data_IF_496812290285
#
_entry.id   IF_496812290285
#
_cell.length_a   1.000
_cell.length_b   1.000
_cell.length_c   1.000
_cell.angle_alpha   90.00
_cell.angle_beta   90.00
_cell.angle_gamma   90.00
#
_symmetry.space_group_name_H-M   'P 1'
#
loop_
_entity.id
_entity.type
_entity.pdbx_description
1 polymer ?
#
# COMPACT_ATOMS: atom_id res chain seq x y z
N UNK A 1 -42.53 -47.21 -7.06
CA UNK A 1 -43.23 -45.74 -7.93
C UNK A 1 -42.43 -44.37 -7.10
N UNK A 2 -41.13 -44.51 -6.96
CA UNK A 2 -40.52 -43.03 -6.53
C UNK A 2 -40.51 -41.60 -7.62
N UNK A 3 -40.85 -40.59 -7.36
CA UNK A 3 -40.79 -39.60 -8.00
C UNK A 3 -39.14 -38.87 -7.79
N UNK A 4 -38.58 -39.38 -8.74
CA UNK A 4 -37.26 -38.48 -9.05
C UNK A 4 -37.76 -36.62 -8.69
N UNK A 5 -37.87 -36.45 -7.74
CA UNK A 5 -37.76 -34.62 -7.42
C UNK A 5 -35.87 -34.64 -8.34
N UNK A 6 -36.24 -33.56 -8.95
CA UNK A 6 -35.38 -32.87 -10.10
C UNK A 6 -34.69 -31.64 -8.90
N UNK A 7 -33.74 -32.53 -8.64
CA UNK A 7 -32.41 -31.71 -7.91
C UNK A 7 -31.52 -30.96 -9.11
N UNK A 8 -32.22 -29.38 -9.00
CA UNK A 8 -31.32 -28.59 -9.85
C UNK A 8 -29.94 -28.67 -9.39
N UNK A 9 -29.12 -28.78 -9.88
CA UNK A 9 -27.71 -28.71 -9.08
C UNK A 9 -27.31 -27.81 -9.42
N UNK A 10 -27.61 -26.42 -9.92
CA UNK A 10 -27.50 -25.21 -9.70
C UNK A 10 -27.98 -24.21 -8.76
N UNK A 11 -28.87 -24.87 -7.98
CA UNK A 11 -29.54 -24.28 -6.75
C UNK A 11 -28.89 -23.89 -5.71
N UNK A 12 -27.57 -24.44 -5.43
CA UNK A 12 -26.41 -24.10 -4.16
C UNK A 12 -25.12 -23.20 -4.40
N UNK A 13 -25.59 -21.85 -5.94
CA UNK A 13 -24.37 -21.33 -6.10
C UNK A 13 -25.04 -20.02 -5.63
N UNK A 14 -26.28 -19.78 -4.77
CA UNK A 14 -26.96 -18.24 -4.80
C UNK A 14 -27.44 -18.39 -3.06
N UNK A 15 -25.89 -18.09 -2.46
CA UNK A 15 -25.65 -17.28 -1.09
C UNK A 15 -24.49 -16.92 -0.46
N UNK A 16 -23.72 -16.58 -1.82
CA UNK A 16 -23.04 -15.65 -1.30
C UNK A 16 -22.62 -14.60 -1.01
N UNK A 17 -23.48 -14.10 0.36
CA UNK A 17 -24.14 -13.03 0.52
C UNK A 17 -22.52 -12.34 0.38
N UNK A 18 -22.27 -11.33 -0.25
CA UNK A 18 -21.14 -10.76 -0.41
C UNK A 18 -21.00 -9.80 0.75
N UNK A 19 -20.01 -10.21 1.87
CA UNK A 19 -19.27 -9.60 2.67
C UNK A 19 -18.71 -8.60 1.76
N UNK A 20 -18.76 -7.54 2.00
CA UNK A 20 -18.37 -6.54 1.34
C UNK A 20 -16.94 -6.71 1.78
N UNK A 21 -15.49 -7.49 1.44
CA UNK A 21 -15.05 -7.15 1.86
C UNK A 21 -14.07 -5.77 2.26
N UNK A 22 -14.47 -5.10 3.52
CA UNK A 22 -14.18 -4.13 3.89
C UNK A 22 -12.95 -3.74 4.69
N UNK A 23 -11.77 -2.83 4.14
CA UNK A 23 -10.45 -2.16 3.77
C UNK A 23 -10.66 -1.28 5.34
N UNK A 24 -9.58 -1.68 6.10
CA UNK A 24 -9.39 -1.21 7.27
C UNK A 24 -8.36 0.76 7.18
N UNK A 25 -8.90 1.14 7.51
CA UNK A 25 -7.71 2.47 7.65
C UNK A 25 -6.34 2.34 7.43
N UNK A 26 -6.13 1.56 8.94
CA UNK A 26 -4.39 1.32 9.59
C UNK A 26 -4.24 0.63 8.43
N UNK A 27 -4.94 -1.06 8.24
CA UNK A 27 -4.04 -1.87 7.09
C UNK A 27 -3.54 -1.13 6.10
N UNK A 28 -4.49 0.11 5.51
CA UNK A 28 -4.33 0.76 4.16
C UNK A 28 -2.96 1.33 4.10
N UNK A 29 -2.95 2.27 5.52
CA UNK A 29 -1.79 3.05 5.92
C UNK A 29 -0.35 2.57 5.85
N UNK A 30 -0.51 1.19 6.55
CA UNK A 30 0.84 0.66 6.45
C UNK A 30 1.50 -0.15 5.72
N UNK A 31 0.53 -1.06 4.64
CA UNK A 31 0.59 -1.22 3.45
C UNK A 31 0.83 -0.36 2.21
N UNK A 32 0.34 0.62 2.41
CA UNK A 32 0.82 1.70 1.33
C UNK A 32 2.05 2.45 1.72
N UNK A 33 2.50 2.55 2.46
CA UNK A 33 4.10 2.90 2.78
C UNK A 33 4.99 1.59 2.44
N UNK A 34 4.68 0.54 2.97
CA UNK A 34 5.52 -0.29 2.46
C UNK A 34 5.55 -0.38 0.85
N UNK A 35 4.35 -0.32 0.41
CA UNK A 35 4.38 0.06 -1.59
C UNK A 35 5.12 0.83 -1.88
N UNK A 36 5.16 2.47 -1.32
CA UNK A 36 5.85 3.24 -1.31
C UNK A 36 6.80 2.92 -1.05
N UNK A 37 7.91 2.55 -0.60
CA UNK A 37 9.50 2.02 -0.23
C UNK A 37 9.84 0.86 -1.90
N UNK A 38 9.14 0.15 -1.85
CA UNK A 38 9.29 -1.15 -2.94
C UNK A 38 8.60 -0.39 -4.10
N UNK A 39 8.28 0.42 -4.57
CA UNK A 39 7.57 1.48 -5.45
C UNK A 39 9.12 2.29 -5.86
N UNK A 40 9.95 3.21 -4.64
CA UNK A 40 11.12 3.69 -4.80
C UNK A 40 12.21 3.26 -5.26
N UNK A 41 12.34 1.55 -4.43
CA UNK A 41 13.88 0.81 -4.73
C UNK A 41 13.53 -0.24 -5.05
N UNK A 42 12.50 -0.59 -5.50
CA UNK A 42 12.50 -2.46 -5.89
C UNK A 42 12.49 -3.22 -5.15
N UNK A 43 12.95 -4.23 -5.39
CA UNK A 43 13.59 -5.55 -4.73
C UNK A 43 14.46 -6.11 -5.55
N UNK A 44 15.58 -6.32 -5.05
CA UNK A 44 16.52 -7.10 -5.62
C UNK A 44 15.99 -8.18 -6.75
N UNK A 45 16.70 -8.36 -7.90
CA UNK A 45 16.23 -9.47 -8.45
C UNK A 45 14.93 -9.63 -9.02
N UNK A 46 14.01 -8.96 -8.57
CA UNK A 46 12.29 -8.89 -8.54
C UNK A 46 11.97 -7.87 -9.35
N UNK A 47 12.05 -6.97 -9.43
CA UNK A 47 11.78 -5.24 -9.63
C UNK A 47 12.94 -4.67 -9.65
N UNK A 48 13.55 -4.29 -10.70
CA UNK A 48 14.06 -2.94 -11.06
C UNK A 48 14.08 -1.91 -10.04
N UNK A 49 15.28 -1.57 -9.68
CA UNK A 49 15.22 0.45 -8.70
C UNK A 49 14.74 1.11 -9.76
N UNK A 50 14.01 2.42 -9.27
CA UNK A 50 13.35 3.23 -9.87
C UNK A 50 14.92 4.31 -10.37
N UNK A 51 15.79 3.93 -9.46
CA UNK A 51 17.26 4.57 -9.98
C UNK A 51 17.31 4.56 -11.50
N UNK A 52 17.49 3.11 -11.78
CA UNK A 52 18.09 1.97 -12.44
C UNK A 52 16.81 2.63 -13.93
N UNK A 53 15.39 2.60 -13.50
CA UNK A 53 14.14 2.79 -14.74
C UNK A 53 14.88 4.00 -14.89
N UNK A 54 15.00 4.96 -14.30
CA UNK A 54 15.36 6.38 -14.63
C UNK A 54 16.32 6.66 -15.35
N UNK A 55 16.90 6.35 -15.08
CA UNK A 55 18.70 6.16 -15.87
C UNK A 55 18.17 5.64 -17.77
N UNK A 56 17.62 4.50 -17.68
CA UNK A 56 17.45 3.98 -19.10
C UNK A 56 16.09 4.81 -19.71
N UNK A 57 15.22 6.31 -18.77
CA UNK A 57 14.78 6.24 -19.67
C UNK A 57 14.95 7.93 -20.00
N UNK A 58 15.85 8.39 -19.04
CA UNK A 58 16.84 10.02 -19.45
C UNK A 58 17.47 9.33 -20.23
N UNK A 59 18.57 8.14 -20.71
CA UNK A 59 18.92 7.72 -22.11
C UNK A 59 18.39 7.82 -23.02
N UNK A 60 16.89 7.03 -23.43
CA UNK A 60 15.87 7.20 -24.22
C UNK A 60 15.69 8.71 -24.72
N UNK A 61 15.89 8.96 -23.88
CA UNK A 61 15.14 10.70 -24.04
C UNK A 61 16.32 11.32 -24.33
N UNK A 62 17.59 11.01 -24.46
CA UNK A 62 18.68 11.69 -24.52
C UNK A 62 19.34 13.08 -23.27
N UNK A 63 18.63 13.06 -22.59
CA UNK A 63 18.86 13.85 -21.13
C UNK A 63 17.81 14.78 -21.20
N UNK A 64 16.90 14.30 -21.54
CA UNK A 64 15.20 15.54 -21.75
C UNK A 64 14.51 15.14 -20.79
N UNK A 65 14.33 15.62 -19.46
CA UNK A 65 13.76 15.34 -18.46
C UNK A 65 12.50 15.08 -18.58
N UNK A 66 11.69 16.64 -19.80
CA UNK A 66 10.27 16.44 -19.80
C UNK A 66 9.74 14.95 -20.45
N UNK A 67 10.53 14.95 -21.42
CA UNK A 67 10.32 13.83 -22.96
C UNK A 67 10.98 12.39 -21.70
N UNK A 68 11.51 12.47 -20.86
CA UNK A 68 11.34 10.93 -20.60
C UNK A 68 10.46 10.88 -20.04
N UNK A 69 10.23 12.26 -19.08
CA UNK A 69 8.94 11.77 -17.77
C UNK A 69 7.27 11.84 -18.71
N UNK A 70 7.38 12.56 -19.69
CA UNK A 70 6.06 12.22 -20.77
C UNK A 70 5.89 10.55 -21.04
N UNK A 71 7.77 9.57 -21.29
CA UNK A 71 7.07 8.19 -21.99
C UNK A 71 7.44 7.36 -20.63
N UNK A 72 7.70 7.84 -19.36
CA UNK A 72 7.39 7.00 -18.22
C UNK A 72 5.62 6.93 -18.16
N UNK A 73 4.88 7.98 -18.14
CA UNK A 73 3.60 8.13 -17.87
C UNK A 73 3.81 7.36 -18.78
N UNK A 74 3.44 7.18 -20.22
CA UNK A 74 2.42 6.67 -21.33
C UNK A 74 3.34 4.92 -21.19
N UNK A 75 4.33 4.31 -20.81
CA UNK A 75 4.69 3.28 -20.43
C UNK A 75 3.95 2.05 -19.40
N UNK A 76 3.00 1.27 -19.96
CA UNK A 76 2.53 0.37 -19.08
C UNK A 76 3.40 -0.63 -18.24
N UNK A 77 3.62 -0.86 -17.00
CA UNK A 77 4.32 -1.84 -16.51
C UNK A 77 3.85 -3.53 -16.48
N UNK A 78 4.93 -4.05 -16.72
CA UNK A 78 4.66 -5.42 -16.97
C UNK A 78 3.55 -6.27 -16.50
N UNK A 79 2.78 -6.73 -16.68
CA UNK A 79 2.02 -7.91 -15.81
C UNK A 79 3.04 -9.05 -14.84
N UNK A 80 3.83 -9.29 -15.09
CA UNK A 80 4.68 -10.17 -14.66
C UNK A 80 5.20 -9.79 -13.33
N UNK A 81 5.20 -8.63 -12.83
CA UNK A 81 5.49 -7.43 -11.45
C UNK A 81 4.40 -7.93 -10.65
N UNK A 82 2.77 -8.28 -10.69
CA UNK A 82 1.92 -8.82 -9.90
C UNK A 82 2.30 -9.52 -9.28
N UNK A 83 2.75 -10.92 -9.87
CA UNK A 83 2.57 -12.47 -9.03
C UNK A 83 4.06 -12.21 -7.95
N UNK A 84 4.76 -11.25 -7.95
CA UNK A 84 6.16 -10.65 -7.30
C UNK A 84 5.06 -10.36 -6.25
N UNK A 85 4.51 -9.10 -6.46
CA UNK A 85 4.15 -8.31 -5.17
C UNK A 85 2.90 -9.12 -4.46
N UNK A 86 2.45 -9.87 -4.64
CA UNK A 86 1.44 -10.71 -3.91
C UNK A 86 2.13 -11.56 -3.61
N UNK A 87 4.01 -11.74 -3.34
CA UNK A 87 4.29 -12.78 -2.67
C UNK A 87 5.24 -11.95 -1.52
N UNK A 88 5.88 -10.85 -2.30
CA UNK A 88 6.52 -9.94 -1.37
C UNK A 88 5.84 -9.16 -0.56
N UNK A 89 4.81 -8.28 -0.43
CA UNK A 89 4.21 -7.76 0.12
C UNK A 89 3.43 -8.78 1.54
N UNK A 90 4.25 -9.17 2.26
CA UNK A 90 3.87 -9.89 3.62
C UNK A 90 1.69 -9.66 3.48
N UNK A 91 1.20 -10.39 4.16
CA UNK A 91 -0.39 -10.73 3.93
C UNK A 91 -0.56 -9.24 4.66
N UNK A 92 -0.78 -8.34 4.34
CA UNK A 92 -1.17 -6.96 5.21
C UNK A 92 -2.47 -6.84 5.72
N UNK A 93 -3.50 -7.96 5.05
CA UNK A 93 -5.13 -7.87 4.71
C UNK A 93 -5.20 -6.46 3.51
N UNK A 94 -4.16 -6.39 2.98
CA UNK A 94 -4.99 -5.55 1.61
C UNK A 94 -5.40 -6.37 0.62
N UNK A 95 -6.39 -6.59 -0.09
CA UNK A 95 -6.73 -7.28 -1.30
C UNK A 95 -5.90 -7.38 -2.16
N UNK A 96 -5.46 -7.99 -2.89
CA UNK A 96 -4.51 -8.00 -4.38
C UNK A 96 -5.36 -7.32 -5.09
N UNK A 97 -6.46 -6.99 -5.40
CA UNK A 97 -7.02 -5.71 -6.36
C UNK A 97 -7.29 -4.67 -6.38
N UNK A 98 -6.36 -3.89 -5.12
CA UNK A 98 -5.61 -2.68 -4.18
C UNK A 98 -4.20 -2.56 -4.81
N UNK A 99 -4.04 -3.49 -4.14
CA UNK A 99 -2.03 -3.50 -3.76
C UNK A 99 -1.54 -3.42 -5.40
N UNK A 100 -1.86 -4.36 -6.20
CA UNK A 100 -1.01 -3.75 -7.39
C UNK A 100 -1.48 -2.36 -8.12
N UNK A 101 -2.49 -2.03 -8.29
CA UNK A 101 -2.77 -0.69 -8.99
C UNK A 101 -2.36 0.23 -8.36
N UNK A 102 -2.58 0.37 -6.81
CA UNK A 102 -2.00 1.37 -6.05
C UNK A 102 -0.65 1.21 -6.28
N UNK A 103 0.09 0.17 -6.38
CA UNK A 103 1.75 0.48 -6.40
C UNK A 103 2.12 0.67 -7.54
N UNK A 104 1.31 0.68 -8.88
CA UNK A 104 1.31 1.09 -10.13
C UNK A 104 1.30 1.76 -10.07
N UNK A 105 0.84 3.01 -9.68
CA UNK A 105 0.31 4.30 -9.64
C UNK A 105 2.00 4.65 -8.70
N UNK A 106 1.80 4.61 -7.37
CA UNK A 106 3.19 5.02 -6.93
C UNK A 106 4.41 4.73 -7.17
N UNK A 107 4.70 3.78 -8.38
CA UNK A 107 5.65 3.53 -9.35
C UNK A 107 6.36 4.65 -10.53
N UNK A 108 4.76 4.68 -10.93
CA UNK A 108 5.04 5.61 -11.74
C UNK A 108 5.48 7.12 -11.39
N UNK A 109 4.63 7.90 -10.00
CA UNK A 109 4.71 9.09 -9.51
C UNK A 109 6.13 9.16 -9.75
N UNK A 110 7.05 7.62 -8.51
CA UNK A 110 8.53 7.63 -8.04
C UNK A 110 9.27 7.85 -8.78
N UNK A 111 9.12 6.86 -10.44
CA UNK A 111 9.58 7.34 -11.46
C UNK A 111 9.89 9.21 -12.05
N UNK A 112 8.74 9.29 -12.46
CA UNK A 112 8.36 10.74 -12.59
C UNK A 112 9.46 11.95 -11.60
N UNK A 113 8.97 11.35 -10.32
CA UNK A 113 9.93 12.24 -9.37
C UNK A 113 11.21 12.77 -9.62
N UNK A 114 11.97 10.50 -9.79
CA UNK A 114 13.15 10.53 -9.97
C UNK A 114 13.83 11.48 -10.87
N UNK A 115 13.40 11.63 -12.14
CA UNK A 115 13.54 12.32 -13.21
C UNK A 115 13.85 13.42 -13.30
N UNK A 116 13.06 13.72 -12.68
CA UNK A 116 13.42 15.02 -12.06
C UNK A 116 14.56 16.12 -11.23
N UNK A 117 14.64 15.32 -10.43
CA UNK A 117 15.94 15.39 -9.64
C UNK A 117 15.02 14.55 -8.42
N UNK A 118 14.27 14.52 -7.82
CA UNK A 118 13.88 13.94 -6.70
C UNK A 118 14.07 13.41 -6.00
N UNK A 119 14.95 13.08 -4.82
CA UNK A 119 15.50 12.15 -3.81
C UNK A 119 14.26 11.54 -3.09
N UNK A 120 13.66 9.94 -3.70
CA UNK A 120 12.95 9.58 -2.82
C UNK A 120 13.22 8.72 -1.45
N UNK A 121 14.31 8.53 -1.23
CA UNK A 121 14.74 8.70 0.28
C UNK A 121 13.75 9.46 1.39
N UNK A 122 13.91 10.50 0.97
CA UNK A 122 13.65 12.19 1.80
C UNK A 122 11.77 12.19 1.55
N UNK A 123 11.75 12.25 3.07
CA UNK A 123 10.30 12.03 3.78
C UNK A 123 9.43 13.11 3.14
N UNK A 124 10.04 13.65 2.50
CA UNK A 124 9.08 15.21 2.12
C UNK A 124 8.43 14.67 0.84
N UNK A 125 9.70 14.16 -0.28
CA UNK A 125 9.39 13.29 -1.55
C UNK A 125 8.59 12.32 -1.67
N UNK A 126 8.59 11.61 -0.67
CA UNK A 126 7.55 10.31 -0.19
C UNK A 126 6.43 11.09 0.24
N UNK A 127 6.22 11.72 0.99
CA UNK A 127 4.87 12.89 1.03
C UNK A 127 4.27 13.24 -0.06
N UNK A 128 4.96 13.87 -0.58
CA UNK A 128 4.63 14.61 -2.14
C UNK A 128 3.96 13.70 -3.34
N UNK A 129 4.77 12.42 -3.47
CA UNK A 129 4.59 11.27 -4.10
C UNK A 129 2.87 10.70 -3.74
N UNK A 130 2.41 10.54 -2.27
CA UNK A 130 1.46 10.30 -2.13
C UNK A 130 0.40 11.00 -2.32
N UNK A 131 0.50 12.53 -1.96
CA UNK A 131 -0.56 13.78 -2.45
C UNK A 131 -0.49 13.63 -3.84
N UNK A 132 0.18 13.61 -4.44
CA UNK A 132 0.36 13.46 -6.52
C UNK A 132 -0.77 12.18 -6.33
N UNK A 133 -0.50 11.33 -6.20
CA UNK A 133 -1.52 10.24 -5.89
C UNK A 133 -2.64 10.37 -5.92
N UNK A 134 -2.85 11.06 -5.07
CA UNK A 134 -4.24 11.42 -4.40
C UNK A 134 -4.78 12.32 -5.47
N UNK A 135 -4.06 13.25 -6.46
CA UNK A 135 -4.74 14.26 -6.92
C UNK A 135 -4.77 15.45 -6.14
N UNK A 136 -3.65 15.12 -5.35
CA UNK A 136 -3.97 16.67 -4.09
C UNK A 136 -2.30 17.61 -4.73
N UNK A 137 -2.23 18.77 -4.73
CA UNK A 137 -1.24 19.89 -4.46
C UNK A 137 -1.04 19.74 -3.32
N UNK A 138 0.52 19.64 -2.91
CA UNK A 138 1.61 20.17 -1.97
C UNK A 138 1.47 21.46 -1.83
N UNK A 139 1.21 22.39 -0.75
CA UNK A 139 1.38 24.09 -0.43
C UNK A 139 2.84 23.95 -0.57
N UNK A 140 3.40 24.83 -1.66
CA UNK A 140 4.67 25.64 -1.25
C UNK A 140 5.55 25.58 -0.03
N UNK A 141 4.87 26.26 0.88
CA UNK A 141 4.89 26.50 2.10
C UNK A 141 4.99 25.71 3.27
N UNK A 142 4.06 24.67 2.96
CA UNK A 142 4.07 23.30 3.99
C UNK A 142 4.99 22.25 3.26
N UNK A 143 5.95 21.69 4.40
CA UNK A 143 6.90 20.40 3.98
C UNK A 143 5.95 19.58 4.65
N UNK A 144 5.31 18.68 3.77
CA UNK A 144 4.18 17.56 3.70
C UNK A 144 4.84 16.68 4.87
N UNK A 145 4.13 15.93 6.30
CA UNK A 145 4.67 14.97 6.50
C UNK A 145 3.90 13.80 6.29
N UNK A 146 4.86 12.69 5.70
CA UNK A 146 4.45 11.69 5.27
C UNK A 146 2.60 10.76 5.70
N UNK A 147 2.81 10.31 7.38
CA UNK A 147 1.94 10.53 7.68
C UNK A 147 0.60 10.91 7.43
N UNK A 148 0.31 12.42 7.76
CA UNK A 148 -0.58 13.68 7.03
C UNK A 148 -1.30 12.82 5.58
N UNK A 149 0.34 13.03 4.26
CA UNK A 149 0.51 12.69 3.05
C UNK A 149 -1.09 11.29 2.97
N UNK A 150 -0.36 10.27 4.12
CA UNK A 150 -0.76 8.91 3.96
C UNK A 150 -2.57 8.86 3.77
N UNK A 151 -3.08 9.86 5.27
CA UNK A 151 -4.13 10.02 5.68
C UNK A 151 -5.25 11.07 4.42
N UNK A 152 -4.54 11.30 4.26
CA UNK A 152 -5.23 12.58 3.12
C UNK A 152 -5.76 11.74 2.03
N UNK A 153 -4.51 10.88 1.53
CA UNK A 153 -4.69 9.78 0.60
C UNK A 153 -6.19 8.64 0.67
N UNK A 154 -6.40 8.10 1.81
CA UNK A 154 -7.16 7.44 2.89
C UNK A 154 -8.31 7.94 1.88
N UNK A 155 -8.29 9.38 3.09
CA UNK A 155 -9.39 10.27 2.90
C UNK A 155 -10.26 10.13 1.91
N UNK A 156 -9.32 10.72 0.19
CA UNK A 156 -9.94 10.51 -1.11
C UNK A 156 -10.24 9.30 -1.90
N UNK A 157 -9.33 8.74 -1.07
CA UNK A 157 -9.73 7.23 -1.52
C UNK A 157 -10.98 6.61 -1.31
N UNK A 158 -11.38 6.99 0.26
CA UNK A 158 -12.52 6.56 1.08
C UNK A 158 -13.55 7.05 1.18
N UNK A 159 -13.17 8.06 0.05
CA UNK A 159 -14.23 9.21 0.30
C UNK A 159 -14.85 9.89 1.18
N UNK A 160 -14.33 10.21 2.20
CA UNK A 160 -14.00 10.85 3.26
C UNK A 160 -14.70 9.70 4.44
N UNK A 161 -14.37 8.55 4.40
CA UNK A 161 -14.81 7.12 5.23
C UNK A 161 -13.78 7.42 6.25
N UNK A 162 -13.84 7.00 7.80
CA UNK A 162 -12.75 7.64 8.29
C UNK A 162 -11.88 5.64 8.90
N UNK A 163 -12.89 5.05 9.29
CA UNK A 163 -12.43 3.51 9.32
C UNK A 163 -12.36 2.31 8.77
N UNK A 164 -13.31 2.23 7.93
CA UNK A 164 -13.35 1.23 6.65
C UNK A 164 -14.54 1.23 5.84
N UNK A 165 -13.85 0.58 4.61
CA UNK A 165 -15.05 0.71 3.39
C UNK A 165 -14.27 -0.47 2.45
N UNK A 166 -15.98 -0.74 1.52
CA UNK A 166 -15.60 -1.45 0.90
C UNK A 166 -14.77 -1.70 -0.33
N UNK A 167 -14.25 -2.38 -0.90
CA UNK A 167 -12.70 -2.39 -1.21
C UNK A 167 -13.07 -2.16 -3.28
N UNK A 168 -14.46 -2.25 -2.93
CA UNK A 168 -15.11 -2.06 -4.60
C UNK A 168 -14.54 -0.34 -4.76
N UNK A 169 -15.18 0.48 -3.46
CA UNK A 169 -15.07 1.83 -3.74
C UNK A 169 -13.54 1.95 -3.34
N UNK A 170 -12.51 1.50 -2.71
CA UNK A 170 -11.35 2.31 -2.91
C UNK A 170 -10.85 1.78 -4.37
N UNK A 171 -10.92 0.65 -4.94
CA UNK A 171 -10.50 0.85 -6.02
C UNK A 171 -11.22 1.29 -7.25
N UNK A 172 -12.45 1.51 -7.33
CA UNK A 172 -13.48 2.71 -8.11
C UNK A 172 -12.68 4.07 -7.67
N UNK A 173 -12.08 4.64 -7.13
CA UNK A 173 -11.63 5.89 -7.27
C UNK A 173 -10.09 5.78 -7.60
N UNK A 174 -9.35 4.50 -7.15
CA UNK A 174 -8.01 4.31 -7.54
C UNK A 174 -7.44 4.64 -9.27
N UNK A 175 -8.90 3.94 -9.57
CA UNK A 175 -8.90 3.51 -11.45
C UNK A 175 -9.11 5.31 -11.53
N UNK A 176 -10.16 6.18 -11.07
CA UNK A 176 -10.36 7.65 -11.37
C UNK A 176 -9.29 8.08 -11.08
N UNK A 177 -8.52 7.75 -10.09
CA UNK A 177 -7.21 8.93 -10.10
C UNK A 177 -5.76 8.71 -10.88
N UNK A 178 -5.75 7.57 -11.43
CA UNK A 178 -4.81 6.85 -12.37
C UNK A 178 -5.26 7.54 -13.71
N UNK A 179 -6.38 7.88 -14.21
CA UNK A 179 -6.81 8.44 -15.19
C UNK A 179 -6.42 10.33 -14.88
N UNK A 180 -6.82 10.68 -14.19
CA UNK A 180 -6.69 11.56 -13.67
C UNK A 180 -5.02 12.48 -13.57
N UNK A 181 -4.29 11.12 -13.14
CA UNK A 181 -2.79 11.57 -12.54
C UNK A 181 -1.15 12.37 -13.53
N UNK A 182 -1.88 12.07 -14.72
CA UNK A 182 -0.57 12.53 -15.57
C UNK A 182 -0.13 13.63 -15.34
N UNK A 183 -0.94 14.95 -16.15
CA UNK A 183 -0.58 16.15 -16.01
C UNK A 183 -0.02 16.96 -15.06
N UNK A 184 -0.90 16.36 -13.64
CA UNK A 184 -1.14 17.12 -12.10
C UNK A 184 0.67 16.21 -11.45
N UNK A 185 0.12 14.86 -11.96
CA UNK A 185 1.97 14.66 -11.57
C UNK A 185 3.40 15.51 -11.85
N UNK A 186 3.33 15.84 -13.38
CA UNK A 186 4.66 16.49 -14.06
C UNK A 186 4.57 17.58 -13.84
N UNK A 187 3.26 18.32 -13.14
CA UNK A 187 3.25 19.85 -12.82
C UNK A 187 3.97 19.96 -11.28
N UNK A 188 3.55 19.08 -10.62
CA UNK A 188 3.78 18.56 -8.84
C UNK A 188 5.40 18.43 -8.87
N UNK A 189 6.40 17.79 -9.75
CA UNK A 189 7.17 17.56 -9.69
C UNK A 189 8.66 18.51 -10.60
N UNK A 190 8.18 18.96 -11.77
CA UNK A 190 9.02 19.58 -12.87
C UNK A 190 9.87 20.90 -12.06
N UNK A 191 9.72 21.37 -10.66
CA UNK A 191 10.44 21.97 -10.18
C UNK A 191 11.93 21.59 -9.53
N UNK A 192 12.26 20.65 -9.93
CA UNK A 192 13.44 19.60 -9.78
C UNK A 192 14.54 20.00 -9.69
N UNK A 193 15.49 19.43 -9.75
CA UNK A 193 17.40 19.74 -10.02
C UNK A 193 17.25 19.31 -11.30
N UNK A 194 17.52 20.33 -12.34
CA UNK A 194 17.85 19.73 -13.58
C UNK A 194 19.20 18.83 -13.98
N UNK A 195 20.23 18.38 -12.82
CA UNK A 195 21.60 17.62 -12.61
C UNK A 195 21.45 16.85 -12.49
N UNK A 196 21.55 15.60 -13.18
CA UNK A 196 21.31 14.40 -12.25
C UNK A 196 22.34 13.04 -13.51
N UNK A 197 23.24 12.59 -13.20
CA UNK A 197 24.18 11.78 -13.35
C UNK A 197 23.55 10.68 -13.89
N UNK A 198 23.03 10.04 -15.45
CA UNK A 198 22.35 8.96 -15.77
C UNK A 198 23.51 8.08 -16.45
N UNK A 199 24.34 8.16 -16.27
CA UNK A 199 25.51 7.05 -16.56
C UNK A 199 25.69 6.04 -15.66
N UNK A 200 25.35 6.03 -14.69
CA UNK A 200 25.75 5.12 -13.70
C UNK A 200 24.49 3.37 -14.27
N UNK A 201 25.63 2.41 -13.90
CA UNK A 201 24.87 1.02 -14.70
C UNK A 201 23.83 1.11 -14.32
N UNK A 202 22.74 0.26 -15.31
CA UNK A 202 21.68 -0.36 -14.77
C UNK A 202 21.64 -1.70 -14.12
N UNK A 203 20.66 -1.39 -13.28
CA UNK A 203 20.73 -2.83 -12.96
C UNK A 203 20.26 -3.67 -13.91
N UNK A 204 20.47 -4.92 -13.40
CA UNK A 204 20.04 -6.40 -14.42
C UNK A 204 18.60 -6.21 -14.58
N UNK A 205 18.01 -6.72 -15.76
CA UNK A 205 17.23 -6.87 -16.12
C UNK A 205 16.44 -8.50 -15.04
N UNK A 206 15.51 -8.55 -14.71
CA UNK A 206 15.34 -9.51 -13.67
C UNK A 206 15.03 -10.86 -14.27
N UNK A 207 15.39 -11.98 -13.84
CA UNK A 207 15.32 -13.46 -14.49
C UNK A 207 14.38 -14.22 -14.62
N UNK A 208 13.44 -14.84 -14.92
CA UNK A 208 12.81 -16.16 -14.50
C UNK A 208 13.56 -16.84 -13.52
N UNK A 209 14.71 -16.68 -13.42
CA UNK A 209 15.30 -17.89 -12.71
C UNK A 209 15.73 -17.27 -11.19
N UNK A 210 16.10 -15.72 -11.15
CA UNK A 210 15.99 -15.02 -10.23
C UNK A 210 14.48 -14.87 -8.94
N UNK A 211 13.55 -15.14 -9.87
CA UNK A 211 12.03 -15.18 -9.28
C UNK A 211 12.09 -16.64 -9.06
N UNK A 212 12.60 -17.72 -9.58
CA UNK A 212 12.34 -18.86 -8.95
C UNK A 212 12.91 -19.13 -7.67
N UNK A 213 14.37 -18.57 -7.19
CA UNK A 213 15.34 -18.16 -6.39
C UNK A 213 14.75 -17.76 -5.62
N UNK A 214 14.14 -16.68 -5.36
CA UNK A 214 13.58 -15.83 -4.61
C UNK A 214 12.23 -16.49 -3.97
N UNK A 215 11.69 -16.92 -4.97
CA UNK A 215 10.44 -18.25 -4.59
C UNK A 215 10.67 -18.87 -3.02
N UNK A 216 12.27 -20.16 -3.51
CA UNK A 216 12.46 -20.45 -2.49
C UNK A 216 13.21 -19.98 -1.22
N UNK A 217 13.71 -19.16 -1.00
CA UNK A 217 14.20 -18.20 -0.30
C UNK A 217 12.44 -17.63 0.90
N UNK A 218 11.95 -17.07 0.29
CA UNK A 218 10.55 -16.54 0.93
C UNK A 218 9.81 -17.42 0.99
N UNK A 219 9.82 -18.72 0.72
CA UNK A 219 8.84 -19.67 0.95
C UNK A 219 9.70 -20.33 2.79
N UNK A 220 11.69 -20.59 2.45
CA UNK A 220 11.57 -21.00 3.93
C UNK A 220 11.76 -19.70 4.56
N UNK A 221 11.69 -18.36 4.80
CA UNK A 221 11.64 -17.46 5.40
C UNK A 221 9.71 -17.23 5.73
N UNK A 222 8.77 -17.47 5.41
CA UNK A 222 7.33 -17.08 5.68
C UNK A 222 7.47 -18.51 6.52
N UNK A 223 8.11 -19.47 6.71
CA UNK A 223 7.66 -20.26 7.33
C UNK A 223 8.33 -20.13 9.36
N UNK A 224 9.48 -19.12 9.22
CA UNK A 224 9.90 -18.45 10.38
C UNK A 224 9.35 -17.38 10.85
N UNK A 225 8.53 -16.25 9.95
CA UNK A 225 7.86 -15.71 9.86
C UNK A 225 5.98 -16.09 10.55
N UNK A 226 5.73 -16.92 10.12
CA UNK A 226 4.11 -17.82 10.67
C UNK A 226 4.37 -18.71 12.19
N UNK A 227 5.83 -18.44 12.44
CA UNK A 227 6.16 -19.21 13.63
C UNK A 227 6.09 -17.62 14.68
N UNK A 228 6.64 -16.62 14.60
CA UNK A 228 7.05 -15.37 14.87
C UNK A 228 5.34 -14.62 15.10
N UNK A 229 4.80 -14.67 13.93
CA UNK A 229 3.22 -13.83 14.02
C UNK A 229 2.32 -14.25 14.89
N UNK A 230 2.08 -15.81 14.69
CA UNK A 230 1.25 -16.50 15.72
C UNK A 230 1.54 -16.38 17.10
N UNK A 231 2.63 -16.13 17.26
CA UNK A 231 3.10 -15.80 19.26
C UNK A 231 3.09 -14.47 19.30
N UNK A 232 3.25 -13.61 18.50
CA UNK A 232 3.25 -12.04 19.08
C UNK A 232 1.46 -11.45 18.64
N UNK A 233 0.72 -12.42 17.85
CA UNK A 233 -0.72 -12.03 18.03
C UNK A 233 -1.19 -12.87 19.03
N UNK A 234 -1.17 -14.01 19.42
CA UNK A 234 -1.29 -14.79 20.36
C UNK A 234 -1.13 -13.96 21.72
N UNK A 235 0.24 -13.18 21.64
CA UNK A 235 0.43 -12.91 23.02
C UNK A 235 -0.56 -11.66 23.44
N UNK A 236 -0.75 -10.85 22.36
CA UNK A 236 -1.75 -9.32 22.39
C UNK A 236 -2.98 -9.98 22.27
N UNK A 237 -3.77 -11.12 21.83
CA UNK A 237 -4.45 -11.30 21.62
C UNK A 237 -5.26 -11.71 23.64
N UNK A 238 -4.17 -12.43 23.95
CA UNK A 238 -3.93 -13.20 25.37
C UNK A 238 -4.06 -11.87 26.33
N UNK A 239 -3.77 -11.11 26.17
CA UNK A 239 -3.10 -9.97 27.34
C UNK A 239 -4.61 -8.96 27.21
N UNK A 240 -5.23 -9.06 25.44
CA UNK A 240 -6.60 -8.17 25.28
C UNK A 240 -8.11 -8.98 26.60
N UNK A 241 -7.71 -10.59 26.22
CA UNK A 241 -8.78 -11.31 26.72
C UNK A 241 -8.61 -11.57 28.36
N UNK A 242 -7.01 -11.04 28.98
CA UNK A 242 -6.97 -10.86 30.37
C UNK A 242 -7.61 -10.19 30.97
N UNK A 243 -7.40 -8.73 30.14
CA UNK A 243 -7.69 -7.28 30.77
C UNK A 243 -9.43 -7.29 30.10
N UNK A 244 -9.89 -7.85 29.38
CA UNK A 244 -11.78 -7.86 29.32
C UNK A 244 -12.29 -8.93 29.77
N UNK A 245 -11.45 -9.93 30.64
CA UNK A 245 -12.02 -10.95 31.28
C UNK A 245 -11.80 -10.17 32.92
N UNK A 246 -10.68 -9.87 33.16
CA UNK A 246 -10.53 -9.00 34.73
C UNK A 246 -11.34 -7.64 34.74
N UNK A 247 -11.81 -6.68 33.84
CA UNK A 247 -11.70 -5.50 33.88
C UNK A 247 -13.03 -5.35 34.59
N UNK A 248 -14.06 -6.47 34.91
CA UNK A 248 -15.49 -6.21 35.84
C UNK A 248 -15.08 -6.58 37.42
N UNK A 249 -13.71 -7.64 37.40
CA UNK A 249 -13.96 -8.06 38.73
C UNK A 249 -12.95 -7.08 39.05
N UNK A 250 -12.00 -6.20 38.65
CA UNK A 250 -12.12 -5.13 39.24
C UNK A 250 -12.40 -3.34 39.72
N UNK A 251 -13.90 -3.66 38.99
CA UNK A 251 -14.57 -2.45 39.22
C UNK A 251 -15.24 -2.80 40.36
N UNK A 252 -15.81 -3.92 40.89
CA UNK A 252 -16.08 -4.29 42.32
C UNK A 252 -16.20 -4.14 43.35
N UNK A 253 -14.64 -3.91 43.53
CA UNK A 253 -14.13 -3.72 45.07
C UNK A 253 -14.27 -2.44 45.43
N UNK A 254 -14.75 -1.11 44.57
CA UNK A 254 -15.22 0.10 45.09
C UNK A 254 -16.31 0.31 45.79
N UNK A 255 -16.97 -0.18 46.60
CA UNK A 255 -18.32 0.44 46.99
C UNK A 255 -18.38 -0.49 48.45
N UNK A 256 -17.47 0.24 49.78
CA UNK A 256 -17.71 0.11 50.74
C UNK A 256 -18.78 1.46 51.59
N UNK A 257 -19.17 0.97 52.50
CA UNK A 257 -21.17 1.88 52.99
C UNK A 257 -20.30 2.73 53.86
N UNK A 258 -20.06 4.26 53.94
CA UNK A 258 -20.25 5.43 54.73
C UNK A 258 -21.65 5.79 55.02
N UNK A 259 -22.43 4.59 55.92
CA UNK A 259 -23.24 4.71 56.86
C UNK A 259 -22.98 5.26 58.05
N UNK A 260 -23.00 6.46 58.61
CA UNK A 260 -23.41 6.99 59.83
C UNK A 260 -22.26 6.93 61.27
N UNK A 261 -22.16 8.19 61.39
CA UNK A 261 -22.07 9.15 63.08
C UNK A 261 -22.27 10.21 63.06
N UNK A 262 -23.35 10.92 63.21
CA UNK A 262 -24.17 11.30 64.74
C UNK A 262 -23.88 12.75 65.08
N UNK A 263 -23.89 13.53 65.58
CA UNK A 263 -24.40 14.16 66.53
C UNK A 263 -22.74 15.27 67.30
N UNK A 264 -22.88 15.90 67.34
CA UNK A 264 -22.68 16.81 68.24
C UNK A 264 -22.76 18.33 67.79
#
# INVERSE_FOLDING_TARGET
MFDAAEVDPFALERTCESDSLELAQEVFLHATQALLLLAANGYPRAVRSTAARRNAELRRARGDQEAAAQLALEEDTTEEVKEFLLRLVPYFGLPAAVVYPLWKLLRKICLVASIFGHDLQQEAVQAAVLLAAGGLHSAEAAQPRLEKALQALWKRLARGAVRAVPVGTVLGALVDLQGQAGELILAHFRKGSKQQDYSAPLDPEPTLADFLQMLQQTGRSQQKWSLHVCSVLSLDLAAWLIVSALGPILLNFEMGPNTLLSSL
#
